data_IF_243908716400
#
_entry.id   IF_243908716400
#
_cell.length_a   1.000
_cell.length_b   1.000
_cell.length_c   1.000
_cell.angle_alpha   90.00
_cell.angle_beta   90.00
_cell.angle_gamma   90.00
#
_symmetry.space_group_name_H-M   'P 1'
#
loop_
_entity.id
_entity.type
_entity.pdbx_description
1 polymer ?
#
# COMPACT_ATOMS: atom_id res chain seq x y z
N UNK A 1 -36.90 -41.60 41.23
CA UNK A 1 -36.41 -41.87 42.94
C UNK A 1 -35.37 -40.86 42.31
N UNK A 2 -35.49 -39.46 43.50
CA UNK A 2 -35.53 -39.32 44.56
C UNK A 2 -34.63 -38.29 44.70
N UNK A 3 -34.70 -37.04 44.65
CA UNK A 3 -34.81 -36.12 46.05
C UNK A 3 -33.52 -35.15 45.98
N UNK A 4 -33.44 -34.05 46.29
CA UNK A 4 -34.02 -33.45 47.53
C UNK A 4 -32.57 -32.84 48.29
N UNK A 5 -32.93 -31.74 48.27
CA UNK A 5 -32.97 -30.46 49.62
C UNK A 5 -31.48 -29.99 50.22
N UNK A 6 -31.11 -28.70 49.61
CA UNK A 6 -31.88 -27.51 50.18
C UNK A 6 -31.24 -26.75 51.20
N UNK A 7 -30.95 -25.65 51.43
CA UNK A 7 -31.23 -25.04 52.62
C UNK A 7 -29.94 -23.98 52.84
N UNK A 8 -29.67 -22.83 53.04
CA UNK A 8 -30.38 -21.62 53.61
C UNK A 8 -30.09 -20.96 54.82
N UNK A 9 -29.90 -19.20 54.35
CA UNK A 9 -29.85 -18.30 55.27
C UNK A 9 -28.76 -18.43 56.33
N UNK A 10 -28.25 -17.59 57.18
CA UNK A 10 -28.41 -16.19 57.85
C UNK A 10 -28.12 -15.53 58.12
N UNK A 11 -28.38 -13.89 58.25
CA UNK A 11 -27.92 -12.91 59.14
C UNK A 11 -27.09 -13.06 60.45
N UNK A 12 -26.59 -12.29 60.36
CA UNK A 12 -26.08 -12.19 61.69
C UNK A 12 -25.58 -10.62 61.71
N UNK A 13 -26.31 -9.60 62.58
CA UNK A 13 -26.04 -8.48 62.63
C UNK A 13 -25.65 -8.21 63.92
N UNK A 14 -24.77 -8.08 64.73
CA UNK A 14 -24.27 -7.71 65.72
C UNK A 14 -22.89 -6.52 66.03
N UNK A 15 -23.94 -5.59 66.92
CA UNK A 15 -23.53 -4.35 66.84
C UNK A 15 -22.54 -4.45 68.33
N UNK A 16 -21.75 -3.78 68.62
CA UNK A 16 -21.23 -3.41 69.53
C UNK A 16 -20.50 -1.95 69.90
N UNK A 17 -21.37 -1.34 70.81
CA UNK A 17 -20.94 -0.60 71.33
C UNK A 17 -19.46 0.03 72.66
N UNK A 18 -18.76 0.49 72.50
CA UNK A 18 -17.50 0.56 72.96
C UNK A 18 -17.01 1.95 72.66
N UNK A 19 -17.67 2.76 74.08
CA UNK A 19 -16.79 4.05 74.76
C UNK A 19 -15.85 4.88 73.93
N UNK A 20 -15.72 6.38 74.38
CA UNK A 20 -15.39 7.28 74.86
C UNK A 20 -14.28 7.24 75.35
N UNK A 21 -12.89 7.66 75.24
CA UNK A 21 -11.77 7.82 75.88
C UNK A 21 -10.85 9.17 74.57
N UNK A 22 -10.97 10.16 75.53
CA UNK A 22 -10.65 11.01 75.46
C UNK A 22 -9.09 11.32 75.41
N UNK A 23 -8.00 11.13 74.26
CA UNK A 23 -6.67 11.04 75.63
C UNK A 23 -6.37 13.12 74.22
N UNK A 24 -6.01 13.35 75.07
CA UNK A 24 -5.72 14.90 74.98
C UNK A 24 -4.09 14.16 74.95
N UNK A 25 -3.63 14.43 73.64
CA UNK A 25 -1.94 14.20 73.35
C UNK A 25 -1.74 15.12 72.02
N UNK A 26 -1.21 16.24 72.33
CA UNK A 26 -0.62 17.22 70.71
C UNK A 26 -0.05 16.32 69.81
N UNK A 27 -0.43 16.33 68.85
CA UNK A 27 0.37 15.53 67.74
C UNK A 27 0.09 16.52 66.51
N UNK A 28 0.99 17.03 65.97
CA UNK A 28 1.26 17.90 64.96
C UNK A 28 0.62 16.93 63.94
N UNK A 29 0.10 18.46 62.91
CA UNK A 29 -0.35 17.69 61.69
C UNK A 29 0.50 17.18 60.32
N UNK A 30 0.68 15.67 61.04
CA UNK A 30 0.95 15.31 59.51
C UNK A 30 0.71 15.76 58.06
N UNK A 31 1.50 16.43 57.50
CA UNK A 31 1.13 16.62 55.68
C UNK A 31 1.05 15.47 55.41
N UNK A 32 -0.54 16.06 55.08
CA UNK A 32 -1.21 14.79 53.89
C UNK A 32 -0.09 15.20 52.77
N UNK A 33 0.49 14.15 52.38
CA UNK A 33 1.20 14.05 50.91
C UNK A 33 0.01 14.00 49.76
N UNK A 34 -0.09 15.83 49.10
CA UNK A 34 -0.85 15.35 48.21
C UNK A 34 -0.51 14.07 47.05
N UNK A 35 -0.89 13.38 46.77
CA UNK A 35 -0.50 12.48 45.61
C UNK A 35 -1.14 13.22 44.59
N UNK A 36 0.22 14.34 43.99
CA UNK A 36 0.12 15.05 42.25
C UNK A 36 -0.43 13.75 41.48
N UNK A 37 -1.49 13.54 41.24
CA UNK A 37 -2.04 12.35 40.47
C UNK A 37 -1.29 13.46 38.77
N UNK A 38 -0.40 13.34 38.53
CA UNK A 38 0.04 13.74 36.97
C UNK A 38 -0.85 13.55 36.19
N UNK A 39 -2.14 14.16 35.91
CA UNK A 39 -2.80 13.61 34.68
C UNK A 39 -1.91 13.60 33.61
N UNK A 40 -0.92 12.63 33.20
CA UNK A 40 0.15 12.40 31.93
C UNK A 40 -1.27 12.83 30.53
N UNK A 41 -1.61 13.97 30.51
CA UNK A 41 -2.40 14.56 29.45
C UNK A 41 -1.86 14.14 27.80
N UNK A 42 -2.23 13.06 26.78
CA UNK A 42 -1.69 12.43 26.36
C UNK A 42 -0.57 13.67 25.00
N UNK A 43 0.73 13.69 25.31
CA UNK A 43 1.13 14.19 24.49
C UNK A 43 0.25 14.62 23.13
N UNK A 44 0.50 15.99 22.74
CA UNK A 44 -0.21 16.48 21.54
C UNK A 44 0.12 15.29 20.44
N UNK A 45 -0.44 14.88 19.68
CA UNK A 45 0.23 13.66 18.39
C UNK A 45 0.46 14.99 17.86
N UNK A 46 1.48 15.24 17.73
CA UNK A 46 2.25 15.62 16.54
C UNK A 46 1.75 15.23 15.39
N UNK A 47 0.80 16.45 14.97
CA UNK A 47 0.80 16.48 13.23
C UNK A 47 1.82 16.24 12.10
N UNK A 48 2.26 15.21 11.98
CA UNK A 48 3.15 14.34 11.23
C UNK A 48 2.49 14.95 9.97
N UNK A 49 3.21 16.14 9.51
CA UNK A 49 2.61 16.91 7.95
C UNK A 49 2.45 15.14 6.80
N UNK A 50 1.60 14.50 7.18
CA UNK A 50 1.37 13.61 5.90
C UNK A 50 1.49 13.93 4.35
N UNK A 51 3.30 13.39 4.18
CA UNK A 51 3.30 13.31 2.93
C UNK A 51 2.21 12.82 1.70
N UNK A 52 1.97 13.63 1.37
CA UNK A 52 0.61 13.12 -0.11
C UNK A 52 1.10 13.35 -1.54
N UNK A 53 2.15 13.13 -1.65
CA UNK A 53 2.59 13.42 -3.02
C UNK A 53 4.15 12.05 -3.01
N UNK A 54 4.53 11.18 -3.81
CA UNK A 54 5.16 10.71 -3.92
C UNK A 54 5.82 10.34 -5.44
N UNK A 55 6.83 10.29 -5.70
CA UNK A 55 7.68 9.99 -7.04
C UNK A 55 8.30 8.53 -6.88
N UNK A 56 7.90 7.81 -7.61
CA UNK A 56 8.28 6.72 -8.08
C UNK A 56 8.92 6.60 -8.95
N UNK A 57 10.59 5.95 -9.28
CA UNK A 57 11.12 5.39 -10.24
C UNK A 57 11.32 3.92 -10.57
N UNK A 58 11.07 3.39 -11.83
CA UNK A 58 10.47 2.05 -11.59
C UNK A 58 11.12 1.11 -12.30
N UNK A 59 11.86 0.28 -12.57
CA UNK A 59 11.77 -0.36 -13.74
C UNK A 59 10.77 -1.62 -13.89
N UNK A 60 10.26 -2.78 -14.93
CA UNK A 60 10.20 -3.66 -14.65
C UNK A 60 10.50 -4.71 -16.15
N UNK A 61 9.45 -5.73 -16.10
CA UNK A 61 9.38 -6.80 -16.71
C UNK A 61 8.20 -7.74 -17.29
N UNK A 62 7.88 -8.22 -17.81
CA UNK A 62 6.60 -8.74 -18.07
C UNK A 62 7.33 -9.75 -18.41
N UNK A 63 6.70 -10.96 -17.63
CA UNK A 63 6.74 -13.00 -17.97
C UNK A 63 5.94 -13.20 -18.66
N UNK A 64 6.06 -13.71 -20.36
CA UNK A 64 4.99 -14.49 -20.98
C UNK A 64 4.82 -15.74 -20.72
N UNK A 65 3.05 -15.95 -20.74
CA UNK A 65 2.69 -16.92 -19.71
C UNK A 65 3.41 -18.48 -20.48
N UNK A 66 3.93 -18.61 -21.61
CA UNK A 66 4.32 -20.07 -22.11
C UNK A 66 5.98 -20.21 -22.78
N UNK A 67 6.51 -20.98 -23.14
CA UNK A 67 7.60 -21.09 -23.98
C UNK A 67 7.32 -20.65 -25.71
N UNK A 68 7.71 -19.99 -25.65
CA UNK A 68 7.83 -19.28 -27.15
C UNK A 68 9.30 -18.41 -26.86
N UNK A 69 10.09 -17.99 -28.51
CA UNK A 69 11.18 -17.19 -28.38
C UNK A 69 11.26 -15.97 -28.19
N UNK A 70 9.95 -15.40 -27.92
CA UNK A 70 9.83 -13.82 -27.09
C UNK A 70 10.87 -13.57 -25.59
N UNK A 71 12.05 -12.94 -25.81
CA UNK A 71 12.70 -12.15 -25.01
C UNK A 71 11.73 -11.34 -24.63
N UNK A 72 12.29 -11.32 -22.58
CA UNK A 72 11.25 -10.70 -21.69
C UNK A 72 11.53 -9.07 -22.37
N UNK A 73 10.31 -8.37 -21.96
CA UNK A 73 10.30 -7.12 -22.62
C UNK A 73 10.23 -6.47 -20.93
N UNK A 74 11.39 -5.30 -21.32
CA UNK A 74 12.30 -4.09 -20.31
C UNK A 74 11.70 -3.37 -20.21
N UNK A 75 10.81 -2.56 -19.04
CA UNK A 75 10.75 -1.20 -19.12
C UNK A 75 10.56 -0.67 -18.30
N UNK A 76 10.70 1.10 -17.96
CA UNK A 76 11.19 1.71 -17.11
C UNK A 76 10.74 3.38 -17.12
N UNK A 77 10.40 3.81 -16.12
CA UNK A 77 9.38 4.84 -16.16
C UNK A 77 9.54 5.86 -14.72
N UNK A 78 8.82 7.04 -15.14
CA UNK A 78 8.65 7.20 -13.26
C UNK A 78 7.56 7.87 -13.49
N UNK A 79 7.08 7.12 -12.55
CA UNK A 79 5.31 7.72 -12.08
C UNK A 79 5.37 8.72 -10.43
N UNK A 80 4.45 9.82 -10.56
CA UNK A 80 4.02 10.49 -9.36
C UNK A 80 2.64 9.82 -8.88
N UNK A 81 2.70 9.75 -7.72
CA UNK A 81 1.42 9.19 -6.89
C UNK A 81 1.10 10.56 -5.94
N UNK A 82 -0.18 10.44 -5.67
CA UNK A 82 -0.84 11.55 -5.00
C UNK A 82 -1.70 10.78 -3.83
N UNK A 83 -1.93 10.40 -3.35
CA UNK A 83 -2.55 9.75 -1.65
C UNK A 83 -3.73 10.95 -1.77
N UNK A 84 -4.92 10.45 -2.18
CA UNK A 84 -6.04 11.18 -1.41
C UNK A 84 -6.53 11.09 -0.24
N UNK A 85 -6.37 9.91 0.75
CA UNK A 85 -6.85 9.48 2.15
C UNK A 85 -6.13 8.59 2.23
N UNK A 86 -6.01 8.27 3.32
CA UNK A 86 -4.95 6.90 3.98
C UNK A 86 -5.03 6.11 3.31
N UNK A 87 -6.12 5.24 2.77
CA UNK A 87 -6.46 3.99 2.04
C UNK A 87 -6.61 4.16 0.60
N UNK A 88 -6.63 4.88 -0.16
CA UNK A 88 -6.29 5.62 -1.71
C UNK A 88 -5.43 6.59 -2.11
N UNK A 89 -5.12 6.29 -3.11
CA UNK A 89 -3.40 6.96 -3.72
C UNK A 89 -3.84 6.99 -5.43
N UNK A 90 -3.56 8.00 -6.35
CA UNK A 90 -3.59 7.98 -7.44
C UNK A 90 -2.12 8.15 -8.06
N UNK A 91 -1.91 7.33 -9.18
CA UNK A 91 -0.79 7.37 -9.89
C UNK A 91 -0.71 7.34 -11.48
N UNK A 92 -0.08 8.20 -11.70
CA UNK A 92 0.25 8.73 -13.32
C UNK A 92 1.69 8.82 -13.50
N UNK A 93 2.30 8.66 -14.96
CA UNK A 93 3.49 8.88 -15.46
C UNK A 93 4.01 8.75 -16.78
N UNK A 94 5.14 8.40 -16.66
CA UNK A 94 5.39 7.73 -17.88
C UNK A 94 6.19 6.65 -17.95
N UNK A 95 6.04 5.46 -18.91
CA UNK A 95 6.73 4.09 -19.21
C UNK A 95 7.06 4.06 -20.10
N UNK A 96 8.63 3.14 -20.61
CA UNK A 96 9.12 3.24 -21.59
C UNK A 96 9.25 2.05 -21.61
N UNK A 97 9.09 1.34 -22.59
CA UNK A 97 8.86 -0.34 -22.67
C UNK A 97 9.41 -0.63 -24.17
N UNK A 98 10.55 -1.68 -23.77
CA UNK A 98 11.15 -2.41 -24.65
C UNK A 98 11.07 -3.49 -25.26
N UNK A 99 9.97 -3.74 -26.62
CA UNK A 99 9.55 -5.21 -26.37
C UNK A 99 10.87 -5.76 -27.80
N UNK A 100 10.92 -7.05 -27.73
CA UNK A 100 11.86 -7.63 -28.83
C UNK A 100 10.89 -8.76 -28.98
N UNK A 101 10.05 -8.54 -30.40
CA UNK A 101 9.56 -9.13 -31.51
C UNK A 101 10.19 -9.82 -32.66
N UNK A 102 10.58 -10.99 -33.05
CA UNK A 102 11.04 -11.50 -34.01
C UNK A 102 12.34 -10.74 -35.14
N UNK A 103 13.15 -10.52 -34.03
CA UNK A 103 14.35 -9.55 -34.91
C UNK A 103 14.21 -7.96 -34.70
N UNK A 104 12.91 -7.70 -34.44
CA UNK A 104 12.64 -5.86 -34.42
C UNK A 104 12.33 -5.32 -32.89
N UNK A 105 12.99 -4.37 -32.66
CA UNK A 105 13.02 -4.02 -31.54
C UNK A 105 11.99 -2.94 -31.21
N UNK A 106 10.85 -3.03 -30.88
CA UNK A 106 9.82 -2.14 -30.72
C UNK A 106 9.68 -1.23 -29.31
N UNK A 107 9.57 0.28 -29.84
CA UNK A 107 10.04 1.30 -28.24
C UNK A 107 8.27 1.91 -27.76
N UNK A 108 7.85 1.82 -27.40
CA UNK A 108 6.82 2.14 -26.53
C UNK A 108 6.60 3.00 -25.23
N UNK A 109 6.28 4.20 -25.14
CA UNK A 109 5.83 5.11 -24.56
C UNK A 109 4.31 4.94 -23.83
N UNK A 110 3.99 4.82 -22.31
CA UNK A 110 2.54 4.35 -22.06
C UNK A 110 2.63 5.16 -21.17
N UNK A 111 1.60 5.64 -20.83
CA UNK A 111 0.54 6.59 -19.84
C UNK A 111 -0.16 5.56 -18.89
N UNK A 112 0.38 5.34 -17.23
CA UNK A 112 -0.41 4.25 -16.39
C UNK A 112 -1.35 5.57 -16.22
N UNK A 113 -2.54 5.01 -15.78
CA UNK A 113 -3.54 5.71 -15.11
C UNK A 113 -3.80 4.39 -13.86
N UNK A 114 -3.15 4.50 -12.69
CA UNK A 114 -3.57 3.26 -11.20
C UNK A 114 -4.41 4.00 -9.69
N UNK A 115 -4.75 3.22 -9.54
CA UNK A 115 -5.67 3.93 -8.12
C UNK A 115 -4.44 2.63 -7.59
N UNK A 116 -3.56 2.48 -6.10
CA UNK A 116 -3.30 2.18 -5.36
C UNK A 116 -4.27 2.20 -4.06
N UNK A 117 -4.80 0.81 -3.59
CA UNK A 117 -5.16 1.09 -2.29
C UNK A 117 -4.57 0.47 -1.35
N UNK A 118 -4.11 1.09 0.16
CA UNK A 118 -3.40 0.94 1.00
C UNK A 118 -4.25 -0.72 2.19
N UNK A 119 -3.57 -1.83 1.94
CA UNK A 119 -4.22 -2.56 2.82
C UNK A 119 -3.36 -2.70 3.77
N UNK A 120 -2.30 -2.39 4.14
CA UNK A 120 -1.40 -2.50 5.13
C UNK A 120 -0.92 -1.08 5.83
N UNK A 121 0.03 -0.58 6.62
CA UNK A 121 0.60 0.63 7.08
C UNK A 121 1.36 0.33 8.14
N UNK A 122 2.56 -0.09 8.00
CA UNK A 122 3.61 -0.10 9.62
C UNK A 122 4.43 0.81 9.22
N UNK A 123 5.38 0.80 10.15
CA UNK A 123 6.74 1.68 10.78
C UNK A 123 7.40 1.10 9.38
N UNK A 124 7.43 0.72 9.38
CA UNK A 124 8.66 -0.23 7.75
C UNK A 124 7.98 -0.89 6.50
N UNK A 125 7.17 -1.50 6.72
CA UNK A 125 6.40 -1.90 5.57
C UNK A 125 5.01 -1.69 5.33
N UNK A 126 5.00 -1.44 3.53
CA UNK A 126 3.18 -1.02 3.57
C UNK A 126 3.21 -2.09 2.58
N UNK A 127 2.05 -2.52 2.54
CA UNK A 127 1.08 -3.33 1.59
C UNK A 127 0.10 -2.74 0.85
N UNK A 128 0.10 -2.78 -0.51
CA UNK A 128 -1.04 -2.12 -1.07
C UNK A 128 -1.54 -2.85 -2.28
N UNK A 129 -2.85 -2.53 -2.63
CA UNK A 129 -3.11 -3.46 -3.91
C UNK A 129 -3.43 -2.10 -5.05
N UNK A 130 -2.89 -2.31 -6.54
CA UNK A 130 -3.18 -1.73 -7.46
C UNK A 130 -3.80 -2.47 -8.84
N UNK A 131 -4.68 -0.99 -8.85
CA UNK A 131 -5.49 -1.44 -10.33
C UNK A 131 -5.39 -0.23 -10.89
N UNK A 132 -5.41 -0.02 -12.60
CA UNK A 132 -5.41 0.66 -12.95
C UNK A 132 -5.93 0.43 -15.05
N UNK A 133 -5.39 0.99 -15.41
CA UNK A 133 -4.79 1.55 -17.27
C UNK A 133 -3.84 2.05 -17.49
N UNK A 134 -3.12 1.05 -18.66
CA UNK A 134 -1.92 2.29 -19.35
C UNK A 134 -2.35 2.26 -20.50
N UNK A 135 -2.19 3.74 -21.12
CA UNK A 135 -2.37 3.79 -22.88
C UNK A 135 -0.74 3.65 -23.31
N UNK A 136 -0.33 2.92 -23.93
CA UNK A 136 0.78 3.09 -24.68
C UNK A 136 0.54 2.89 -25.80
N UNK A 137 1.90 4.01 -26.49
CA UNK A 137 1.87 4.21 -28.03
C UNK A 137 2.89 4.02 -28.34
N UNK A 138 3.38 3.53 -29.61
CA UNK A 138 4.71 2.85 -30.28
C UNK A 138 5.29 4.08 -30.67
N UNK A 139 6.75 4.27 -30.56
CA UNK A 139 7.29 5.17 -30.88
C UNK A 139 7.86 5.45 -31.91
N UNK A 140 8.88 3.94 -31.87
CA UNK A 140 9.99 3.40 -32.99
C UNK A 140 9.64 2.37 -33.24
N UNK A 141 10.39 1.53 -34.04
CA UNK A 141 10.80 0.18 -34.56
C UNK A 141 10.01 -0.44 -35.24
N UNK A 142 8.68 -0.11 -35.62
CA UNK A 142 7.52 -0.38 -36.47
C UNK A 142 8.09 -0.33 -38.19
N UNK A 143 7.68 -1.20 -39.47
CA UNK A 143 8.56 -1.46 -40.61
C UNK A 143 8.06 0.16 -41.35
N UNK A 144 6.82 0.51 -41.08
CA UNK A 144 6.25 1.39 -41.66
C UNK A 144 6.38 3.00 -40.83
N UNK A 145 7.57 2.76 -39.79
CA UNK A 145 7.99 4.15 -39.04
C UNK A 145 6.79 4.88 -38.69
N UNK A 146 6.03 4.75 -39.01
CA UNK A 146 5.07 6.55 -38.39
C UNK A 146 3.69 5.88 -37.09
N UNK A 147 4.82 7.43 -36.06
CA UNK A 147 3.90 7.22 -34.93
C UNK A 147 2.36 7.79 -35.29
N UNK A 148 1.96 7.91 -36.47
CA UNK A 148 0.84 8.70 -36.88
C UNK A 148 -0.35 7.12 -37.15
N UNK A 149 0.26 5.90 -37.90
CA UNK A 149 -0.47 4.73 -38.36
C UNK A 149 -0.68 4.00 -37.29
N UNK A 150 0.30 3.60 -36.07
CA UNK A 150 -0.18 2.77 -35.04
C UNK A 150 -1.05 3.26 -34.18
N UNK A 151 -1.79 2.46 -33.82
CA UNK A 151 -3.16 3.10 -32.65
C UNK A 151 -2.71 2.68 -31.31
N UNK A 152 -3.23 3.48 -30.30
CA UNK A 152 -2.96 3.76 -29.09
C UNK A 152 -3.37 1.76 -28.73
N UNK A 153 -2.46 1.56 -27.80
CA UNK A 153 -2.67 -0.07 -27.18
C UNK A 153 -3.45 0.40 -25.67
N UNK A 154 -4.55 -0.04 -25.64
CA UNK A 154 -4.68 -0.09 -23.70
C UNK A 154 -4.63 -1.40 -22.76
N UNK A 155 -4.22 -1.17 -21.79
CA UNK A 155 -3.83 -2.29 -20.80
C UNK A 155 -5.20 -1.91 -19.52
N UNK A 156 -5.31 -3.14 -19.21
CA UNK A 156 -5.68 -3.02 -17.45
C UNK A 156 -4.65 -3.76 -16.97
N UNK A 157 -4.61 -3.60 -15.75
CA UNK A 157 -3.53 -3.61 -14.73
C UNK A 157 -4.17 -4.12 -13.93
N UNK A 158 -3.67 -4.68 -13.11
CA UNK A 158 -3.94 -4.97 -11.35
C UNK A 158 -2.86 -5.85 -10.77
N UNK A 159 -2.21 -5.39 -9.51
CA UNK A 159 -1.11 -6.41 -8.86
C UNK A 159 -1.32 -6.19 -7.03
N UNK A 160 -0.08 -6.28 -6.61
CA UNK A 160 -0.31 -6.33 -5.40
C UNK A 160 1.50 -5.82 -5.39
N UNK A 161 1.39 -4.88 -3.93
CA UNK A 161 2.75 -3.75 -4.14
C UNK A 161 2.95 -4.57 -2.39
N UNK A 162 4.51 -4.28 -2.64
CA UNK A 162 5.11 -3.99 -1.40
C UNK A 162 5.89 -3.20 -0.92
N UNK A 163 5.71 -2.22 -0.18
CA UNK A 163 7.11 -0.79 -0.07
C UNK A 163 7.62 -1.27 1.26
N UNK A 164 8.58 -0.89 1.04
CA UNK A 164 10.18 -1.26 2.70
C UNK A 164 10.49 0.02 2.65
N UNK A 165 10.56 0.92 4.00
CA UNK A 165 10.53 2.09 3.76
C UNK A 165 12.09 2.02 4.66
N UNK A 166 12.71 2.61 4.33
CA UNK A 166 14.77 3.06 4.37
C UNK A 166 14.50 4.07 5.43
N UNK A 167 13.27 5.12 4.86
CA UNK A 167 13.51 6.31 5.68
C UNK A 167 12.18 7.06 5.57
N UNK A 168 11.82 8.34 6.26
CA UNK A 168 10.59 9.05 6.12
C UNK A 168 10.21 9.63 4.68
N UNK A 169 11.56 9.27 3.95
CA UNK A 169 11.21 10.07 2.60
C UNK A 169 11.14 8.98 1.24
N UNK A 170 12.29 7.91 1.87
CA UNK A 170 12.44 7.02 0.80
C UNK A 170 12.07 5.70 0.98
N UNK A 171 11.53 4.89 -0.36
CA UNK A 171 11.18 3.68 -0.23
C UNK A 171 11.82 3.06 -1.05
N UNK A 172 11.57 1.19 -1.00
CA UNK A 172 11.57 0.83 -2.08
C UNK A 172 10.70 -0.12 -2.05
N UNK A 173 10.29 -0.85 -3.38
CA UNK A 173 8.92 -0.76 -3.96
C UNK A 173 9.14 -2.33 -4.85
N UNK A 174 8.28 -3.51 -4.52
CA UNK A 174 8.12 -4.56 -5.49
C UNK A 174 6.67 -4.91 -5.71
N UNK A 175 5.97 -4.83 -7.20
CA UNK A 175 4.82 -4.71 -7.57
C UNK A 175 4.72 -6.03 -8.53
N UNK A 176 4.70 -7.33 -8.62
CA UNK A 176 3.86 -8.28 -9.25
C UNK A 176 2.79 -7.96 -9.00
N UNK A 177 1.97 -8.05 -10.44
CA UNK A 177 0.57 -7.69 -11.27
C UNK A 177 0.56 -8.60 -12.14
N UNK A 178 -0.54 -8.50 -12.82
CA UNK A 178 -1.10 -9.21 -14.08
C UNK A 178 -1.48 -8.01 -14.74
N UNK A 179 -1.15 -7.67 -16.59
CA UNK A 179 -1.72 -6.77 -17.27
C UNK A 179 -2.76 -7.55 -18.37
N UNK A 180 -3.67 -6.99 -18.81
CA UNK A 180 -4.79 -7.04 -19.54
C UNK A 180 -4.59 -6.25 -21.00
N UNK A 181 -3.98 -7.08 -22.10
CA UNK A 181 -3.99 -5.74 -23.02
C UNK A 181 -5.12 -6.14 -24.20
N UNK A 182 -6.01 -5.09 -24.82
CA UNK A 182 -7.12 -5.31 -25.29
C UNK A 182 -6.68 -5.03 -26.97
N UNK A 183 -7.30 -6.55 -27.58
CA UNK A 183 -6.95 -6.46 -29.02
C UNK A 183 -6.76 -4.48 -29.83
N UNK A 184 -5.60 -4.37 -30.48
CA UNK A 184 -6.07 -3.16 -31.22
C UNK A 184 -5.55 -3.72 -32.44
N UNK A 185 -6.34 -2.95 -34.11
CA UNK A 185 -5.99 -3.09 -35.36
C UNK A 185 -4.63 -2.83 -35.37
N UNK A 186 -3.97 -3.63 -34.64
CA UNK A 186 -2.23 -2.92 -35.44
C UNK A 186 -1.90 -4.21 -35.94
N UNK A 187 -1.51 -4.14 -36.99
CA UNK A 187 -1.11 -4.71 -37.82
C UNK A 187 0.72 -5.84 -37.70
N UNK A 188 0.94 -5.52 -36.39
CA UNK A 188 1.50 -5.71 -35.73
C UNK A 188 1.84 -6.88 -34.29
N UNK A 189 2.43 -8.27 -35.13
CA UNK A 189 2.27 -9.36 -34.12
C UNK A 189 3.23 -9.36 -33.03
N UNK A 190 2.46 -8.91 -31.87
CA UNK A 190 3.55 -8.31 -30.83
C UNK A 190 3.12 -9.26 -29.49
N UNK A 191 3.91 -9.99 -28.51
CA UNK A 191 3.60 -10.90 -27.81
C UNK A 191 2.77 -10.15 -26.77
N UNK A 192 2.49 -9.01 -26.72
CA UNK A 192 0.87 -8.21 -26.49
C UNK A 192 -0.73 -8.66 -27.46
N UNK A 193 -0.19 -8.83 -28.26
CA UNK A 193 -1.66 -9.19 -29.34
C UNK A 193 -1.72 -10.45 -29.31
N UNK A 194 -0.85 -11.35 -29.32
CA UNK A 194 -0.77 -12.76 -29.33
C UNK A 194 -1.32 -13.38 -27.77
N UNK A 195 -0.82 -12.86 -26.99
CA UNK A 195 -1.14 -13.43 -25.41
C UNK A 195 -1.19 -12.02 -24.74
N UNK A 196 -2.71 -11.36 -24.60
CA UNK A 196 -3.28 -10.32 -23.63
C UNK A 196 -2.55 -10.64 -22.86
N UNK A 197 -2.72 -11.51 -21.84
CA UNK A 197 -2.79 -11.49 -20.29
C UNK A 197 -1.35 -11.86 -20.26
N UNK A 198 -0.39 -11.01 -19.53
CA UNK A 198 0.52 -11.03 -18.80
C UNK A 198 1.00 -11.04 -17.37
N UNK A 199 2.35 -11.79 -17.15
CA UNK A 199 2.55 -11.40 -15.55
C UNK A 199 3.99 -10.12 -15.58
N UNK A 200 3.84 -8.96 -14.70
CA UNK A 200 4.50 -7.98 -14.81
C UNK A 200 4.82 -7.94 -13.41
N UNK A 201 6.56 -7.72 -13.28
CA UNK A 201 6.84 -7.35 -11.54
C UNK A 201 7.61 -5.98 -12.45
N UNK A 202 7.08 -5.15 -11.36
CA UNK A 202 7.65 -3.51 -11.45
C UNK A 202 8.61 -3.68 -9.88
N UNK A 203 9.58 -3.23 -10.29
CA UNK A 203 10.41 -2.55 -8.68
C UNK A 203 11.33 -1.49 -8.82
N UNK A 204 11.10 -0.76 -8.04
CA UNK A 204 11.84 0.39 -7.64
C UNK A 204 11.85 1.42 -6.47
N UNK A 205 12.60 2.60 -6.86
CA UNK A 205 12.40 3.67 -5.49
C UNK A 205 11.20 4.35 -5.21
N UNK A 206 10.87 4.99 -3.97
CA UNK A 206 9.85 5.97 -3.96
C UNK A 206 10.51 7.05 -3.18
N UNK A 207 10.53 8.19 -3.72
CA UNK A 207 10.13 9.12 -2.31
C UNK A 207 8.89 10.06 -2.27
N UNK A 208 8.95 10.24 -0.61
CA UNK A 208 7.53 11.11 -0.63
C UNK A 208 7.85 12.39 -0.63
N UNK A 209 6.86 13.39 -0.36
CA UNK A 209 6.91 14.95 -0.48
C UNK A 209 5.72 15.49 0.52
#
# INVERSE_FOLDING_TARGET
ATTTTGNGNRYGNQGHNGYWQANNGNTEPSAVQEEKYTTDAPAPVENMKKHRWALKAQMGTALPAEDGAYKMPISAGVTVERKLNDYLGIETGLVYSNLRSEGQHLHYLGIPLKANITLMDTKKIDLYATVGGVADKCIAGAPDNSFKEEPIQLAVTAGIGITYKINDRLAVFAEPGVSHHFKTDSKLATVRTKRPTNFNLLCGLRMTY
#
